data_IF_431898792436
#
_entry.id   IF_431898792436
#
_cell.length_a   1.000
_cell.length_b   1.000
_cell.length_c   1.000
_cell.angle_alpha   90.00
_cell.angle_beta   90.00
_cell.angle_gamma   90.00
#
_symmetry.space_group_name_H-M   'P 1'
#
loop_
_entity.id
_entity.type
_entity.pdbx_description
1 polymer ?
#
# COMPACT_ATOMS: atom_id res chain seq x y z
N UNK A 1 47.80 62.08 68.59
CA UNK A 1 47.33 62.14 67.54
C UNK A 1 48.07 61.22 66.37
N UNK A 2 47.64 60.20 66.05
CA UNK A 2 48.26 59.41 65.21
C UNK A 2 47.65 59.02 63.37
N UNK A 3 48.24 59.50 62.93
CA UNK A 3 48.19 59.41 61.52
C UNK A 3 48.03 58.45 60.75
N UNK A 4 46.62 57.81 60.03
CA UNK A 4 46.75 56.57 59.43
C UNK A 4 46.96 57.29 58.18
N UNK A 5 48.70 56.28 57.68
CA UNK A 5 48.68 56.12 56.51
C UNK A 5 47.75 55.51 55.34
N UNK A 6 46.89 56.58 54.68
CA UNK A 6 46.15 55.92 53.69
C UNK A 6 46.82 55.23 52.35
N UNK A 7 46.63 53.49 52.56
CA UNK A 7 47.20 52.99 51.57
C UNK A 7 46.28 52.80 50.23
N UNK A 8 46.30 53.79 49.65
CA UNK A 8 46.10 54.42 48.02
C UNK A 8 46.42 53.18 46.98
N UNK A 9 47.73 52.48 47.15
CA UNK A 9 48.21 51.45 45.91
C UNK A 9 47.87 50.14 45.93
N UNK A 10 47.05 49.93 47.06
CA UNK A 10 46.15 48.32 47.49
C UNK A 10 45.04 48.33 46.44
N UNK A 11 44.07 49.84 47.34
CA UNK A 11 43.17 49.36 46.43
C UNK A 11 43.00 49.57 45.08
N UNK A 12 43.70 50.63 44.54
CA UNK A 12 44.15 50.73 42.93
C UNK A 12 44.13 48.95 41.94
N UNK A 13 45.24 48.12 42.70
CA UNK A 13 45.47 46.87 42.57
C UNK A 13 43.93 46.05 42.49
N UNK A 14 43.17 45.98 44.02
CA UNK A 14 41.95 45.53 43.55
C UNK A 14 41.22 45.83 42.63
N UNK A 15 40.82 47.18 42.40
CA UNK A 15 39.87 47.97 41.27
C UNK A 15 39.99 47.04 39.75
N UNK A 16 41.88 47.31 39.64
CA UNK A 16 42.59 46.93 38.47
C UNK A 16 42.14 45.66 38.63
N UNK A 17 42.16 44.22 39.17
CA UNK A 17 41.97 43.01 39.55
C UNK A 17 40.85 42.71 38.70
N UNK A 18 39.35 43.71 39.54
CA UNK A 18 38.19 43.67 39.70
C UNK A 18 37.56 43.55 38.05
N UNK A 19 38.32 44.85 37.79
CA UNK A 19 37.91 45.07 36.21
C UNK A 19 38.53 44.44 34.95
N UNK A 20 39.73 43.70 35.33
CA UNK A 20 40.56 42.30 34.40
C UNK A 20 39.26 41.35 34.32
N UNK A 21 38.99 40.96 35.85
CA UNK A 21 37.97 39.85 36.19
C UNK A 21 36.55 40.00 35.20
N UNK A 22 35.77 41.23 35.27
CA UNK A 22 34.69 41.76 34.70
C UNK A 22 34.73 41.69 33.18
N UNK A 23 36.08 41.62 32.82
CA UNK A 23 36.48 42.29 30.91
C UNK A 23 36.51 40.65 30.77
N UNK A 24 37.32 40.03 31.57
CA UNK A 24 37.52 38.09 30.67
C UNK A 24 36.19 37.67 31.12
N UNK A 25 35.18 38.15 31.86
CA UNK A 25 33.60 37.27 31.82
C UNK A 25 33.18 37.82 30.58
N UNK A 26 33.20 39.32 30.44
CA UNK A 26 32.28 39.34 29.42
C UNK A 26 32.73 38.85 28.11
N UNK A 27 34.23 38.63 27.95
CA UNK A 27 34.85 38.06 26.51
C UNK A 27 34.50 36.40 26.77
N UNK A 28 34.20 36.55 27.65
CA UNK A 28 34.20 34.45 27.79
C UNK A 28 32.69 34.56 27.10
N UNK A 29 31.76 35.27 27.65
CA UNK A 29 30.33 35.41 27.02
C UNK A 29 30.23 35.65 25.68
N UNK A 30 30.80 36.36 24.99
CA UNK A 30 30.76 36.86 23.65
C UNK A 30 31.32 35.93 23.23
N UNK A 31 32.23 35.65 23.48
CA UNK A 31 33.00 33.87 22.41
C UNK A 31 31.96 32.73 22.34
N UNK A 32 31.23 32.90 23.62
CA UNK A 32 30.36 31.55 24.32
C UNK A 32 28.95 31.71 22.91
N UNK A 33 28.57 33.25 23.26
CA UNK A 33 27.42 34.02 22.31
C UNK A 33 27.53 33.41 20.78
N UNK A 34 28.93 34.00 20.30
CA UNK A 34 28.79 33.86 18.81
C UNK A 34 28.92 32.48 18.66
N UNK A 35 29.85 31.44 19.41
CA UNK A 35 29.83 29.98 18.89
C UNK A 35 28.46 29.32 18.85
N UNK A 36 27.53 29.64 19.78
CA UNK A 36 26.21 29.41 19.55
C UNK A 36 25.44 29.95 18.45
N UNK A 37 25.84 31.33 18.19
CA UNK A 37 25.07 31.68 16.53
C UNK A 37 25.77 31.11 15.35
N UNK A 38 27.09 30.39 15.66
CA UNK A 38 27.76 30.01 14.85
C UNK A 38 27.01 28.42 14.33
N UNK A 39 26.93 28.05 15.58
CA UNK A 39 26.22 26.73 15.78
C UNK A 39 25.05 26.77 15.54
N UNK A 40 23.77 27.41 15.81
CA UNK A 40 22.14 27.92 15.10
C UNK A 40 22.86 27.80 13.61
N UNK A 41 23.25 28.99 12.75
CA UNK A 41 23.82 29.23 11.34
C UNK A 41 24.28 27.88 10.67
N UNK A 42 24.91 27.38 11.54
CA UNK A 42 25.47 25.59 10.78
C UNK A 42 24.32 24.90 11.07
N UNK A 43 23.17 25.14 12.02
CA UNK A 43 22.35 24.36 12.01
C UNK A 43 20.61 24.12 11.10
N UNK A 44 20.44 25.53 11.11
CA UNK A 44 19.16 26.06 10.24
C UNK A 44 19.55 25.25 8.69
N UNK A 45 20.38 25.76 8.01
CA UNK A 45 21.01 25.35 7.04
C UNK A 45 20.90 24.37 6.51
N UNK A 46 21.17 23.42 6.93
CA UNK A 46 21.17 21.67 6.60
C UNK A 46 19.96 21.36 6.70
N UNK A 47 19.25 21.56 8.07
CA UNK A 47 17.94 21.00 8.29
C UNK A 47 17.00 21.75 7.15
N UNK A 48 16.69 22.55 6.81
CA UNK A 48 16.14 22.86 5.48
C UNK A 48 16.68 22.54 4.82
N UNK A 49 17.74 21.93 4.26
CA UNK A 49 18.42 21.54 2.35
C UNK A 49 18.08 20.26 2.99
N UNK A 50 17.83 19.43 4.09
CA UNK A 50 17.42 17.89 4.23
C UNK A 50 15.84 17.83 4.02
N UNK A 51 15.30 18.34 4.97
CA UNK A 51 13.86 18.49 4.47
C UNK A 51 13.34 19.11 3.27
N UNK A 52 13.95 20.11 2.51
CA UNK A 52 13.52 20.17 1.33
C UNK A 52 13.81 19.36 0.01
N UNK A 53 14.77 18.41 -0.05
CA UNK A 53 15.19 17.10 -0.31
C UNK A 53 14.61 16.49 -0.14
N UNK A 54 14.06 15.79 0.79
CA UNK A 54 13.26 14.77 1.79
C UNK A 54 11.72 15.31 0.79
N UNK A 55 11.48 16.36 0.87
CA UNK A 55 9.93 16.82 0.04
C UNK A 55 9.85 16.35 -1.49
N UNK A 56 10.37 16.74 -1.74
CA UNK A 56 10.94 17.09 -3.07
C UNK A 56 11.20 15.54 -3.63
N UNK A 57 11.30 14.49 -3.06
CA UNK A 57 11.26 13.00 -2.99
C UNK A 57 10.07 12.66 -2.91
N UNK A 58 9.37 13.07 -2.29
CA UNK A 58 8.14 12.72 -2.31
C UNK A 58 7.25 13.26 -3.75
N UNK A 59 7.38 14.62 -4.00
CA UNK A 59 7.14 14.57 -5.49
C UNK A 59 7.65 13.69 -6.60
N UNK A 60 9.02 14.33 -6.51
CA UNK A 60 9.57 12.41 -7.64
C UNK A 60 8.76 11.57 -7.70
N UNK A 61 8.81 10.92 -6.53
CA UNK A 61 7.98 9.53 -6.36
C UNK A 61 6.73 9.62 -7.16
N UNK A 62 5.93 10.58 -6.62
CA UNK A 62 4.61 10.65 -7.42
C UNK A 62 4.21 10.67 -8.83
N UNK A 63 5.61 11.52 -9.52
CA UNK A 63 5.31 12.11 -10.65
C UNK A 63 6.15 10.50 -11.35
N UNK A 64 6.96 10.29 -11.12
CA UNK A 64 7.71 8.62 -11.23
C UNK A 64 6.52 7.43 -11.36
N UNK A 65 5.29 7.58 -10.61
CA UNK A 65 3.90 6.69 -10.48
C UNK A 65 3.60 7.53 -11.43
N UNK A 66 2.93 8.67 -11.81
CA UNK A 66 2.21 8.94 -12.95
C UNK A 66 2.64 8.30 -14.26
N UNK A 67 4.17 8.85 -14.34
CA UNK A 67 4.65 8.28 -15.76
C UNK A 67 4.33 6.86 -15.82
N UNK A 68 4.95 5.70 -15.21
CA UNK A 68 4.53 4.64 -15.03
C UNK A 68 3.88 3.88 -15.18
N UNK A 69 2.24 4.52 -14.51
CA UNK A 69 1.21 4.35 -14.46
C UNK A 69 0.88 4.53 -15.92
N UNK A 70 1.18 5.50 -16.75
CA UNK A 70 0.49 5.82 -18.35
C UNK A 70 1.36 5.19 -18.89
N UNK A 71 2.15 4.46 -18.49
CA UNK A 71 3.13 3.98 -19.94
C UNK A 71 2.19 2.19 -19.32
N UNK A 72 1.50 1.90 -18.28
CA UNK A 72 0.89 0.65 -18.03
C UNK A 72 -0.37 0.43 -18.88
N UNK A 73 -0.77 1.79 -18.91
CA UNK A 73 -2.05 2.25 -19.41
C UNK A 73 -1.98 2.23 -21.43
N UNK A 74 -0.86 2.15 -21.61
CA UNK A 74 -0.44 2.01 -23.31
C UNK A 74 -0.09 0.78 -23.71
N UNK A 75 0.95 -0.26 -22.92
CA UNK A 75 2.10 -0.76 -23.23
C UNK A 75 1.36 -2.38 -22.41
N UNK A 76 0.31 -2.24 -21.51
CA UNK A 76 -0.47 -3.16 -20.38
C UNK A 76 0.89 -4.12 -20.08
N UNK A 77 2.08 -3.22 -20.46
CA UNK A 77 3.60 -4.42 -19.27
C UNK A 77 4.03 -3.94 -18.09
N UNK A 78 3.76 -4.55 -17.50
CA UNK A 78 4.24 -4.26 -16.04
C UNK A 78 5.91 -3.59 -15.61
N UNK A 79 6.55 -4.48 -16.66
CA UNK A 79 7.84 -4.51 -16.42
C UNK A 79 8.77 -3.01 -17.43
N UNK A 80 7.70 -2.93 -18.87
CA UNK A 80 8.38 -1.70 -18.65
C UNK A 80 7.79 -0.26 -18.12
N UNK A 81 6.80 -0.59 -17.75
CA UNK A 81 6.15 0.92 -16.74
C UNK A 81 6.68 1.13 -15.60
N UNK A 82 7.37 -0.27 -15.08
CA UNK A 82 8.64 -0.48 -13.98
C UNK A 82 9.94 0.35 -14.05
N UNK A 83 10.19 -0.09 -15.63
CA UNK A 83 11.45 0.77 -15.79
C UNK A 83 11.39 2.48 -16.31
N UNK A 84 10.40 3.01 -17.07
CA UNK A 84 9.75 4.37 -17.20
C UNK A 84 10.11 5.03 -15.80
N UNK A 85 9.17 4.34 -14.99
CA UNK A 85 9.40 5.19 -13.59
C UNK A 85 10.82 4.79 -12.88
N UNK A 86 11.42 3.83 -12.92
CA UNK A 86 12.73 3.78 -12.80
C UNK A 86 13.88 4.62 -13.10
N UNK A 87 14.15 5.02 -14.53
CA UNK A 87 14.81 5.96 -14.96
C UNK A 87 14.35 7.66 -14.98
N UNK A 88 12.80 7.42 -14.52
CA UNK A 88 12.69 8.99 -13.88
C UNK A 88 13.71 9.46 -12.42
N UNK A 89 13.52 8.36 -11.75
CA UNK A 89 14.08 8.77 -10.11
C UNK A 89 15.77 8.50 -10.73
N UNK A 90 15.93 7.85 -11.02
CA UNK A 90 17.85 7.74 -11.55
C UNK A 90 17.93 9.39 -11.70
N UNK A 91 16.86 9.85 -13.20
CA UNK A 91 17.11 11.11 -13.75
C UNK A 91 17.49 12.19 -12.48
N UNK A 92 16.57 12.12 -11.57
CA UNK A 92 15.99 12.79 -10.90
C UNK A 92 17.20 13.18 -9.75
N UNK A 93 17.63 11.69 -9.24
CA UNK A 93 18.79 11.42 -8.40
C UNK A 93 20.19 12.15 -9.38
N UNK A 94 20.55 11.54 -10.37
CA UNK A 94 21.61 12.90 -10.91
C UNK A 94 21.45 13.87 -10.89
N UNK A 95 20.28 14.55 -11.25
CA UNK A 95 20.21 16.35 -11.31
C UNK A 95 20.15 16.98 -9.96
N UNK A 96 19.72 16.09 -8.86
CA UNK A 96 19.82 16.38 -7.38
C UNK A 96 21.32 16.47 -6.90
N UNK A 97 22.00 15.36 -7.45
CA UNK A 97 23.54 15.00 -6.88
C UNK A 97 24.56 16.37 -7.60
N UNK A 98 24.32 16.40 -8.65
CA UNK A 98 24.62 17.89 -9.59
C UNK A 98 24.43 18.97 -9.28
N UNK A 99 23.00 19.49 -8.79
CA UNK A 99 23.11 20.78 -8.19
C UNK A 99 23.09 20.89 -6.85
N UNK A 100 23.60 19.91 -5.90
CA UNK A 100 24.38 20.30 -4.36
C UNK A 100 25.82 19.37 -4.47
N UNK A 101 26.44 19.75 -5.70
CA UNK A 101 27.69 19.05 -5.67
C UNK A 101 29.02 19.26 -4.53
N UNK A 102 28.75 20.48 -4.36
CA UNK A 102 29.24 20.90 -2.81
C UNK A 102 29.20 20.56 -1.38
N UNK A 103 27.94 20.27 -1.82
CA UNK A 103 27.47 19.46 -0.50
C UNK A 103 27.98 17.77 -0.03
N UNK A 104 28.44 17.34 -1.02
CA UNK A 104 28.57 16.03 -1.32
C UNK A 104 27.78 14.90 -0.76
N UNK A 105 26.31 15.33 -0.79
CA UNK A 105 25.51 14.28 -0.81
C UNK A 105 25.64 13.29 -0.98
N UNK A 106 25.07 12.09 -0.21
CA UNK A 106 24.98 10.86 -0.51
C UNK A 106 23.25 10.02 -0.75
N UNK A 107 22.90 9.95 -1.33
CA UNK A 107 21.79 9.41 -1.42
C UNK A 107 21.85 7.86 -2.00
N UNK A 108 20.55 6.99 -0.86
CA UNK A 108 20.01 5.60 -1.12
C UNK A 108 18.50 6.13 -1.17
N UNK A 109 18.04 5.33 -2.41
CA UNK A 109 16.51 4.80 -2.49
C UNK A 109 16.59 3.67 -2.33
N UNK A 110 15.99 2.61 -1.29
CA UNK A 110 15.86 1.41 -1.52
C UNK A 110 14.43 0.97 -1.21
N UNK A 111 14.26 0.05 -1.30
CA UNK A 111 12.79 -1.07 -1.23
C UNK A 111 13.37 -1.26 0.20
N UNK A 112 12.34 -1.59 1.04
CA UNK A 112 12.60 -2.32 2.46
C UNK A 112 12.17 -3.83 2.08
N UNK A 113 13.06 -4.98 1.59
CA UNK A 113 13.27 -5.76 1.78
C UNK A 113 12.15 -6.94 0.98
N UNK A 114 12.27 -6.75 -0.54
CA UNK A 114 12.31 -7.99 -1.32
C UNK A 114 12.42 -7.74 -2.77
N UNK A 115 12.74 -6.95 -3.54
CA UNK A 115 13.05 -6.27 -4.80
C UNK A 115 13.91 -6.16 -4.88
N UNK A 116 14.53 -6.99 -6.04
CA UNK A 116 15.78 -6.37 -7.20
C UNK A 116 16.21 -5.19 -7.85
N UNK A 117 14.94 -4.35 -7.15
CA UNK A 117 15.04 -2.82 -7.53
C UNK A 117 14.69 -2.07 -6.52
N UNK A 118 15.27 -0.80 -6.32
CA UNK A 118 15.72 0.28 -5.37
C UNK A 118 13.60 0.46 -4.70
N UNK A 119 12.66 0.49 -5.50
CA UNK A 119 11.32 0.95 -5.19
C UNK A 119 10.39 -0.12 -5.64
N UNK A 120 9.49 0.01 -4.85
CA UNK A 120 8.13 -1.07 -4.78
C UNK A 120 7.47 -0.92 -5.83
N UNK A 121 7.08 -1.28 -6.89
CA UNK A 121 5.90 -0.09 -7.86
C UNK A 121 4.84 -1.64 -7.57
N UNK A 122 3.43 -1.46 -8.14
CA UNK A 122 2.12 -2.33 -7.81
C UNK A 122 0.97 -1.89 -8.94
N UNK A 123 0.73 -2.44 -9.68
CA UNK A 123 -0.22 -2.26 -10.37
C UNK A 123 -1.09 -3.16 -10.37
N UNK A 124 -2.52 -2.73 -10.28
CA UNK A 124 -3.08 -4.51 -10.14
C UNK A 124 -4.91 -3.67 -10.97
N UNK A 125 -4.87 -3.73 -12.02
CA UNK A 125 -6.12 -3.31 -12.80
C UNK A 125 -7.25 -4.26 -13.21
N UNK A 126 -6.84 -5.67 -13.02
CA UNK A 126 -7.68 -6.52 -13.71
C UNK A 126 -9.10 -6.62 -13.25
N UNK A 127 -9.26 -6.47 -11.62
CA UNK A 127 -10.41 -7.18 -10.81
C UNK A 127 -11.74 -5.13 -10.77
N UNK A 128 -12.48 -5.77 -10.25
CA UNK A 128 -13.46 -4.24 -9.92
C UNK A 128 -12.62 -3.23 -8.52
N UNK A 129 -11.61 -3.81 -8.20
CA UNK A 129 -10.47 -2.83 -7.18
C UNK A 129 -9.45 -2.81 -8.22
N UNK A 130 -9.13 -1.52 -8.85
CA UNK A 130 -7.88 -1.35 -9.23
C UNK A 130 -6.85 -0.56 -8.13
N UNK A 131 -5.68 -0.63 -8.19
CA UNK A 131 -4.85 0.03 -7.39
C UNK A 131 -3.36 0.34 -8.55
N UNK A 132 -3.02 1.29 -7.89
CA UNK A 132 -1.82 2.45 -8.68
C UNK A 132 -0.80 2.70 -7.58
N UNK A 133 0.26 2.33 -7.47
CA UNK A 133 1.25 1.75 -6.12
C UNK A 133 2.54 2.41 -6.01
N UNK A 134 2.89 3.25 -5.26
CA UNK A 134 4.71 3.24 -5.16
C UNK A 134 5.10 3.37 -4.14
N UNK A 135 6.05 2.88 -3.46
CA UNK A 135 6.65 2.84 -2.28
C UNK A 135 8.21 3.23 -2.01
N UNK A 136 9.15 3.64 -1.54
CA UNK A 136 10.56 3.61 -1.18
C UNK A 136 10.97 4.63 -0.26
N UNK A 137 12.12 4.07 0.48
CA UNK A 137 13.04 4.39 1.81
C UNK A 137 14.06 5.13 1.25
N UNK A 138 13.73 6.44 1.59
CA UNK A 138 14.94 7.89 1.03
C UNK A 138 15.77 7.80 2.32
N UNK A 139 17.30 7.91 1.97
CA UNK A 139 17.90 8.23 3.06
C UNK A 139 19.00 8.94 2.29
N UNK A 140 19.03 10.16 3.34
CA UNK A 140 19.96 10.86 2.96
C UNK A 140 21.47 11.60 3.82
N UNK A 141 22.30 11.54 3.59
CA UNK A 141 23.63 11.84 3.79
C UNK A 141 24.07 13.20 3.91
N UNK A 142 24.45 14.44 4.28
CA UNK A 142 25.55 15.38 3.46
C UNK A 142 26.99 15.76 4.34
N UNK A 143 27.41 15.25 3.61
CA UNK A 143 29.02 15.83 3.98
C UNK A 143 29.83 16.83 4.64
N UNK A 144 29.12 18.06 3.49
CA UNK A 144 29.76 19.19 4.09
C UNK A 144 29.50 19.39 5.69
N UNK A 145 28.71 19.38 6.25
CA UNK A 145 27.52 19.18 7.28
C UNK A 145 28.24 18.41 8.15
N UNK A 146 28.92 17.33 7.80
CA UNK A 146 28.60 16.11 8.87
C UNK A 146 27.34 15.70 9.14
N UNK A 147 26.45 15.93 8.86
CA UNK A 147 25.07 15.26 8.76
C UNK A 147 24.99 14.15 7.97
N UNK A 148 24.52 13.06 9.05
CA UNK A 148 24.50 11.40 8.71
C UNK A 148 23.16 10.93 8.72
N UNK A 149 22.55 10.17 8.25
CA UNK A 149 21.33 9.18 8.00
C UNK A 149 20.37 9.96 8.40
N UNK A 150 19.43 10.86 7.27
CA UNK A 150 18.53 11.57 7.43
C UNK A 150 17.67 10.03 6.60
N UNK A 151 16.03 9.96 7.33
CA UNK A 151 15.51 8.98 6.69
C UNK A 151 13.95 9.13 6.49
N UNK A 152 13.56 9.32 5.35
CA UNK A 152 12.07 9.46 5.00
C UNK A 152 11.26 8.30 4.60
N UNK A 153 10.40 8.10 4.29
CA UNK A 153 9.48 7.28 3.52
C UNK A 153 8.46 7.77 2.86
N UNK A 154 8.33 7.31 2.02
CA UNK A 154 7.37 7.65 0.60
C UNK A 154 6.72 6.92 0.18
N UNK A 155 5.26 7.52 -0.16
CA UNK A 155 4.23 6.51 -0.06
C UNK A 155 3.83 7.37 -0.96
N UNK A 156 2.73 6.78 -2.02
CA UNK A 156 1.40 7.12 -3.10
C UNK A 156 0.76 6.20 -4.00
N UNK A 157 -0.53 5.66 -3.46
CA UNK A 157 -1.25 5.14 -4.20
C UNK A 157 -2.38 5.76 -4.38
N UNK A 158 -3.33 5.22 -5.82
CA UNK A 158 -4.37 5.90 -5.98
C UNK A 158 -5.32 3.65 -5.97
N UNK A 159 -6.25 3.89 -5.21
CA UNK A 159 -7.15 3.30 -5.36
C UNK A 159 -8.46 2.86 -6.28
N UNK A 160 -9.07 2.41 -7.04
CA UNK A 160 -10.27 2.79 -7.79
C UNK A 160 -10.99 1.46 -7.24
N UNK A 161 -12.28 1.82 -6.66
CA UNK A 161 -13.30 0.33 -6.63
C UNK A 161 -14.72 0.57 -7.37
N UNK A 162 -15.20 -0.21 -8.16
CA UNK A 162 -16.00 -0.42 -8.81
C UNK A 162 -17.44 -0.63 -8.06
N UNK A 163 -18.55 -0.06 -7.56
CA UNK A 163 -19.39 -0.28 -6.37
C UNK A 163 -20.48 -0.92 -7.08
N UNK A 164 -21.22 -0.49 -8.23
CA UNK A 164 -22.25 -0.98 -8.89
C UNK A 164 -22.61 -0.56 -10.56
N UNK A 165 -22.67 -1.39 -11.11
CA UNK A 165 -22.88 -1.59 -12.71
C UNK A 165 -24.63 -1.70 -13.05
N UNK A 166 -25.10 -0.80 -13.82
CA UNK A 166 -26.16 -0.83 -14.34
C UNK A 166 -26.07 -0.69 -15.65
N UNK A 167 -26.44 -2.28 -16.94
CA UNK A 167 -25.88 -1.87 -18.14
C UNK A 167 -27.52 -2.39 -19.07
N UNK A 168 -28.09 -1.00 -19.58
CA UNK A 168 -29.23 -1.12 -20.09
C UNK A 168 -29.19 -1.13 -21.81
N UNK A 169 -29.29 -2.35 -22.57
CA UNK A 169 -29.44 -2.65 -23.48
C UNK A 169 -30.19 -2.30 -24.61
N UNK A 170 -31.27 -1.73 -23.92
CA UNK A 170 -32.86 -1.32 -24.88
C UNK A 170 -32.53 0.51 -24.96
N UNK A 171 -31.82 0.77 -24.03
CA UNK A 171 -31.81 2.45 -24.02
C UNK A 171 -30.04 2.72 -24.58
N UNK A 172 -29.32 1.41 -24.45
CA UNK A 172 -27.84 1.56 -25.22
C UNK A 172 -27.15 2.92 -23.84
N UNK A 173 -27.26 2.32 -23.00
CA UNK A 173 -27.23 2.99 -21.45
C UNK A 173 -26.47 2.37 -20.40
N UNK A 174 -24.99 3.00 -19.90
CA UNK A 174 -24.86 2.45 -18.41
C UNK A 174 -24.31 3.07 -17.72
N UNK A 175 -24.50 3.17 -16.11
CA UNK A 175 -24.52 3.14 -15.14
C UNK A 175 -23.35 3.00 -14.18
N UNK A 176 -22.74 3.46 -13.72
CA UNK A 176 -21.38 2.84 -12.68
C UNK A 176 -21.57 3.53 -11.62
N UNK A 177 -21.47 3.05 -10.44
CA UNK A 177 -21.01 3.79 -9.10
C UNK A 177 -19.60 3.42 -8.85
N UNK A 178 -18.60 4.08 -8.48
CA UNK A 178 -17.40 3.88 -7.98
C UNK A 178 -16.78 4.91 -7.16
N UNK A 179 -15.38 4.36 -6.44
CA UNK A 179 -15.08 5.07 -5.43
C UNK A 179 -13.76 5.33 -5.54
N UNK A 180 -13.35 6.44 -5.60
CA UNK A 180 -12.03 6.90 -5.83
C UNK A 180 -10.99 7.67 -4.36
N UNK A 181 -9.58 6.86 -4.21
CA UNK A 181 -9.45 7.53 -3.09
C UNK A 181 -7.93 7.39 -3.67
N UNK A 182 -7.43 7.81 -2.61
CA UNK A 182 -5.86 8.56 -2.53
C UNK A 182 -5.03 8.30 -1.44
N UNK A 183 -4.08 7.99 -1.49
CA UNK A 183 -2.69 7.67 -0.14
C UNK A 183 -1.93 8.35 -0.39
N UNK A 184 -1.19 9.32 0.38
CA UNK A 184 0.06 9.57 0.73
C UNK A 184 0.51 9.47 2.24
N UNK A 185 1.81 9.74 2.59
CA UNK A 185 2.32 9.27 3.86
C UNK A 185 1.71 10.05 5.03
N UNK A 186 0.58 10.87 4.81
CA UNK A 186 0.07 11.56 5.35
C UNK A 186 -1.49 10.85 6.06
N UNK A 187 -1.64 9.64 5.13
CA UNK A 187 -2.72 9.03 5.44
C UNK A 187 -4.02 9.26 3.75
N UNK A 188 -5.31 8.33 3.96
CA UNK A 188 -6.20 8.52 3.12
C UNK A 188 -6.98 9.93 2.95
N UNK A 189 -6.82 10.44 1.28
CA UNK A 189 -7.32 11.28 1.15
C UNK A 189 -8.93 10.97 0.24
N UNK A 190 -10.23 11.51 0.08
CA UNK A 190 -10.54 11.20 -1.09
C UNK A 190 -10.83 12.32 -2.38
N UNK A 191 -10.66 11.41 -3.53
CA UNK A 191 -10.42 12.68 -4.72
C UNK A 191 -11.83 13.17 -5.11
N UNK A 192 -11.92 14.54 -4.96
CA UNK A 192 -13.07 15.19 -5.08
C UNK A 192 -13.48 16.30 -6.34
N UNK A 193 -12.31 16.06 -6.85
CA UNK A 193 -12.58 17.46 -7.80
C UNK A 193 -12.48 16.71 -9.05
N UNK A 194 -12.55 15.28 -9.84
CA UNK A 194 -12.98 14.38 -11.06
C UNK A 194 -13.62 15.15 -12.09
N UNK A 195 -13.61 15.25 -12.68
CA UNK A 195 -14.59 15.76 -14.23
C UNK A 195 -14.68 14.39 -15.04
N UNK A 196 -15.55 14.55 -16.06
CA UNK A 196 -15.45 13.74 -17.38
C UNK A 196 -14.40 13.61 -18.23
N UNK A 197 -13.74 14.43 -18.44
CA UNK A 197 -12.21 14.13 -19.13
C UNK A 197 -11.04 13.44 -18.20
N UNK A 198 -11.55 13.27 -16.72
CA UNK A 198 -10.68 12.27 -15.94
C UNK A 198 -10.95 11.04 -16.02
N UNK A 199 -12.23 10.55 -16.89
CA UNK A 199 -12.39 9.22 -16.60
C UNK A 199 -12.87 8.58 -18.26
N UNK A 200 -12.10 7.20 -18.87
CA UNK A 200 -12.31 6.49 -19.65
C UNK A 200 -13.39 5.35 -19.17
N UNK A 201 -14.14 4.89 -19.61
CA UNK A 201 -15.54 4.01 -19.66
C UNK A 201 -15.29 3.04 -20.86
N UNK A 202 -15.29 1.46 -20.76
CA UNK A 202 -15.10 0.68 -21.52
C UNK A 202 -16.49 -0.33 -21.34
N UNK A 203 -17.43 -0.52 -22.16
CA UNK A 203 -18.40 -1.90 -22.04
C UNK A 203 -17.18 -2.68 -22.76
N UNK A 204 -17.22 -4.04 -21.79
CA UNK A 204 -15.99 -5.43 -22.42
C UNK A 204 -17.26 -5.90 -22.69
N UNK A 205 -16.49 -6.64 -23.97
CA UNK A 205 -17.14 -7.66 -24.97
C UNK A 205 -16.75 -8.64 -24.60
N UNK A 206 -17.43 -10.05 -25.71
CA UNK A 206 -16.53 -10.98 -26.25
C UNK A 206 -16.06 -10.84 -27.31
N UNK A 207 -15.88 -9.84 -28.11
CA UNK A 207 -15.39 -9.94 -29.22
C UNK A 207 -14.67 -8.31 -29.34
N UNK A 208 -15.25 -7.05 -28.91
CA UNK A 208 -14.49 -5.96 -29.12
C UNK A 208 -15.16 -5.23 -27.63
N UNK A 209 -13.91 -4.14 -27.13
CA UNK A 209 -14.20 -3.38 -26.30
C UNK A 209 -15.47 -2.33 -26.89
N UNK A 210 -16.20 -2.01 -25.95
CA UNK A 210 -16.83 -0.90 -26.80
C UNK A 210 -16.44 0.50 -26.63
N UNK A 211 -16.35 1.58 -26.10
CA UNK A 211 -16.00 3.03 -25.75
C UNK A 211 -17.31 3.66 -25.02
N UNK A 212 -17.30 3.81 -24.11
CA UNK A 212 -18.47 4.37 -23.10
C UNK A 212 -18.74 6.16 -23.58
N UNK A 213 -19.44 6.90 -23.68
CA UNK A 213 -19.51 8.46 -23.86
C UNK A 213 -19.90 8.71 -22.66
N UNK A 214 -19.82 9.28 -21.70
CA UNK A 214 -19.78 9.84 -20.44
C UNK A 214 -20.68 11.32 -20.39
N UNK A 215 -21.87 10.79 -20.35
CA UNK A 215 -22.80 12.40 -20.13
C UNK A 215 -23.05 12.98 -18.90
N UNK A 216 -22.70 12.43 -17.92
CA UNK A 216 -22.84 12.89 -16.55
C UNK A 216 -21.88 11.88 -15.20
N UNK A 217 -21.25 13.14 -14.26
CA UNK A 217 -20.55 12.48 -13.67
C UNK A 217 -21.54 13.25 -12.03
N UNK A 218 -21.42 12.43 -10.99
CA UNK A 218 -22.20 13.16 -9.75
C UNK A 218 -21.51 12.51 -9.05
N UNK A 219 -21.16 13.87 -7.80
CA UNK A 219 -20.30 13.17 -6.57
C UNK A 219 -21.30 13.13 -5.66
N UNK A 220 -20.78 12.26 -4.56
CA UNK A 220 -21.89 12.18 -3.74
C UNK A 220 -21.46 12.03 -2.33
N UNK A 221 -19.93 12.56 -2.54
CA UNK A 221 -18.86 12.44 -1.23
C UNK A 221 -18.47 11.07 -0.73
N UNK A 222 -17.25 11.51 0.10
CA UNK A 222 -15.96 10.53 0.63
C UNK A 222 -15.27 9.95 -0.82
N UNK A 223 -15.07 10.44 -2.20
CA UNK A 223 -14.69 9.81 -3.04
C UNK A 223 -14.98 9.44 -4.06
N UNK A 224 -16.87 9.17 -3.75
CA UNK A 224 -17.59 8.18 -4.40
C UNK A 224 -18.75 8.67 -5.65
N UNK A 225 -18.54 8.78 -6.66
CA UNK A 225 -19.44 9.03 -7.59
C UNK A 225 -19.82 8.03 -8.66
N UNK A 226 -21.19 8.80 -9.19
CA UNK A 226 -21.97 7.82 -10.11
C UNK A 226 -21.71 8.44 -11.67
N UNK A 227 -21.18 7.68 -12.54
CA UNK A 227 -21.28 8.19 -13.93
C UNK A 227 -23.18 7.56 -14.31
N UNK A 228 -23.22 8.63 -15.39
CA UNK A 228 -24.05 7.77 -16.19
C UNK A 228 -23.48 7.89 -17.86
N UNK A 229 -23.23 7.55 -18.66
CA UNK A 229 -23.09 7.27 -20.26
C UNK A 229 -24.05 6.18 -20.86
N UNK A 230 -23.68 6.93 -22.58
CA UNK A 230 -24.25 6.10 -23.35
C UNK A 230 -22.96 5.52 -24.66
N UNK A 231 -23.55 4.09 -25.36
CA UNK A 231 -23.06 3.50 -26.09
C UNK A 231 -23.63 3.39 -27.66
N UNK A 232 -22.56 3.60 -28.43
CA UNK A 232 -23.03 3.61 -29.70
C UNK A 232 -23.82 1.93 -30.02
N UNK A 233 -24.72 1.43 -29.39
CA UNK A 233 -25.31 0.06 -30.47
C UNK A 233 -24.82 0.04 -31.77
N UNK A 234 -23.46 -0.91 -32.03
CA UNK A 234 -23.78 -1.32 -34.35
C UNK A 234 -25.11 -1.86 -34.13
N UNK A 235 -25.51 -2.46 -35.30
CA UNK A 235 -26.70 -3.05 -34.90
C UNK A 235 -26.49 -4.77 -34.47
N UNK A 236 -27.27 -4.85 -33.17
CA UNK A 236 -26.86 -6.09 -32.36
C UNK A 236 -25.95 -6.41 -31.43
N UNK A 237 -25.67 -5.60 -30.47
CA UNK A 237 -25.08 -6.07 -29.37
C UNK A 237 -26.05 -6.62 -28.61
N UNK A 238 -26.12 -7.87 -28.09
CA UNK A 238 -26.88 -8.41 -27.66
C UNK A 238 -26.62 -8.59 -25.81
N UNK A 239 -27.31 -8.24 -25.17
CA UNK A 239 -26.77 -8.17 -23.35
C UNK A 239 -26.22 -9.91 -23.06
N UNK A 240 -26.65 -11.19 -24.22
CA UNK A 240 -25.29 -12.27 -23.95
C UNK A 240 -23.83 -11.67 -24.37
N UNK A 241 -23.37 -10.53 -25.08
CA UNK A 241 -22.35 -10.11 -25.41
C UNK A 241 -21.66 -9.44 -24.61
N UNK A 242 -22.06 -9.11 -23.45
CA UNK A 242 -21.33 -7.94 -22.60
C UNK A 242 -21.22 -9.09 -21.36
N UNK A 243 -19.37 -8.85 -21.41
CA UNK A 243 -18.80 -9.10 -20.11
C UNK A 243 -19.08 -8.39 -18.86
N UNK A 244 -18.96 -7.07 -19.11
CA UNK A 244 -18.48 -6.05 -17.96
C UNK A 244 -18.22 -4.46 -18.38
N UNK A 245 -17.54 -3.76 -17.74
CA UNK A 245 -17.44 -2.26 -17.92
C UNK A 245 -15.70 -2.42 -17.28
N UNK A 246 -15.19 -1.85 -18.08
CA UNK A 246 -13.82 -1.41 -17.41
C UNK A 246 -13.84 0.26 -17.25
N UNK A 247 -13.39 0.55 -16.36
CA UNK A 247 -13.30 1.97 -16.03
C UNK A 247 -11.78 2.60 -15.57
N UNK A 248 -11.01 3.73 -16.18
CA UNK A 248 -10.08 4.22 -15.94
C UNK A 248 -10.36 5.47 -15.88
N UNK A 249 -9.25 6.20 -14.48
CA UNK A 249 -9.58 7.13 -14.03
C UNK A 249 -8.12 7.61 -13.94
N UNK A 250 -8.04 8.87 -13.95
CA UNK A 250 -6.72 9.63 -14.14
C UNK A 250 -6.83 10.68 -12.72
N UNK A 251 -6.17 10.69 -12.07
CA UNK A 251 -6.47 11.95 -11.11
C UNK A 251 -6.31 13.09 -11.04
N UNK A 252 -7.04 14.16 -11.18
CA UNK A 252 -6.85 15.18 -11.17
C UNK A 252 -5.49 16.21 -10.73
N UNK A 253 -4.83 15.60 -9.47
CA UNK A 253 -3.74 16.65 -9.15
C UNK A 253 -2.50 15.89 -9.39
N UNK A 254 -1.98 14.87 -9.48
CA UNK A 254 -1.29 14.26 -9.81
C UNK A 254 -0.76 12.90 -10.95
N UNK A 255 -1.91 13.20 -11.85
CA UNK A 255 -1.94 12.60 -13.25
C UNK A 255 -1.69 11.11 -12.85
N UNK A 256 -2.22 10.35 -12.04
CA UNK A 256 -1.53 8.80 -12.08
C UNK A 256 -3.28 8.34 -12.52
N UNK A 257 -3.04 7.25 -13.52
CA UNK A 257 -3.91 6.52 -13.97
C UNK A 257 -4.12 5.38 -13.15
N UNK A 258 -5.56 4.71 -13.02
CA UNK A 258 -5.74 3.60 -12.04
C UNK A 258 -7.04 3.18 -13.17
N UNK A 259 -7.39 1.64 -13.41
CA UNK A 259 -8.30 1.15 -14.03
C UNK A 259 -8.71 0.05 -13.38
N UNK A 260 -9.99 -0.40 -13.14
CA UNK A 260 -10.75 -1.36 -12.66
C UNK A 260 -11.78 -2.35 -13.66
N UNK A 261 -12.18 -3.41 -13.20
CA UNK A 261 -12.86 -4.08 -14.24
C UNK A 261 -13.69 -5.18 -13.81
N UNK A 262 -14.68 -4.82 -13.98
CA UNK A 262 -16.11 -5.94 -13.85
C UNK A 262 -16.25 -7.00 -14.74
N UNK A 263 -15.63 -6.59 -15.93
CA UNK A 263 -15.50 -7.92 -16.75
C UNK A 263 -14.12 -8.67 -17.03
N UNK A 264 -13.60 -8.77 -16.18
CA UNK A 264 -12.20 -9.96 -15.65
C UNK A 264 -13.14 -11.19 -14.86
N UNK A 265 -12.94 -12.02 -14.56
CA UNK A 265 -13.23 -13.07 -13.54
C UNK A 265 -13.00 -12.08 -12.37
N UNK A 266 -14.36 -11.61 -11.24
CA UNK A 266 -14.02 -11.06 -10.27
C UNK A 266 -13.78 -11.66 -8.87
N UNK A 267 -14.33 -12.63 -8.93
CA UNK A 267 -13.90 -14.36 -8.38
C UNK A 267 -12.04 -14.77 -8.09
N UNK A 268 -11.39 -13.88 -9.34
CA UNK A 268 -10.01 -13.95 -9.10
C UNK A 268 -9.30 -13.77 -7.46
N UNK A 269 -9.69 -12.73 -6.71
CA UNK A 269 -9.40 -13.33 -5.09
C UNK A 269 -10.23 -12.79 -4.40
N UNK A 270 -10.59 -14.20 -3.10
CA UNK A 270 -10.92 -13.86 -2.47
C UNK A 270 -10.09 -13.23 -0.93
N UNK A 271 -10.29 -12.17 -0.19
CA UNK A 271 -9.82 -11.81 0.85
C UNK A 271 -10.24 -12.31 1.79
N UNK A 272 -9.23 -12.63 2.79
CA UNK A 272 -9.88 -12.47 4.26
C UNK A 272 -10.15 -10.77 5.43
N UNK A 273 -11.35 -10.98 5.48
CA UNK A 273 -11.90 -9.41 6.14
C UNK A 273 -12.07 -9.33 7.73
N UNK A 274 -12.74 -8.50 8.61
CA UNK A 274 -12.39 -8.06 9.63
C UNK A 274 -13.60 -9.45 10.68
N UNK A 275 -12.63 -10.22 11.68
CA UNK A 275 -13.83 -11.36 11.76
C UNK A 275 -13.21 -12.37 11.59
N UNK A 276 -12.43 -12.84 10.14
CA UNK A 276 -12.16 -13.99 10.06
C UNK A 276 -13.24 -14.40 8.68
N UNK A 277 -13.77 -13.56 8.16
CA UNK A 277 -14.41 -13.26 7.14
C UNK A 277 -14.12 -13.59 5.90
N UNK A 278 -14.54 -14.22 4.26
CA UNK A 278 -14.19 -14.18 3.36
C UNK A 278 -14.55 -12.86 2.64
N UNK A 279 -14.08 -12.12 1.75
CA UNK A 279 -14.71 -11.49 1.18
C UNK A 279 -14.61 -11.12 -0.13
N UNK A 280 -15.15 -10.98 -1.17
CA UNK A 280 -14.85 -11.36 -2.64
C UNK A 280 -13.89 -9.65 -3.12
N UNK A 281 -14.53 -8.68 -2.38
CA UNK A 281 -14.07 -6.75 -2.36
C UNK A 281 -12.80 -7.17 -1.41
N UNK A 282 -11.76 -6.38 -1.75
CA UNK A 282 -10.36 -6.20 -0.93
C UNK A 282 -11.32 -5.78 0.28
N UNK A 283 -11.07 -6.04 2.01
CA UNK A 283 -11.38 -5.44 2.94
C UNK A 283 -11.35 -3.94 2.80
N UNK A 284 -12.61 -3.03 2.85
CA UNK A 284 -12.46 -1.70 3.18
C UNK A 284 -11.49 -0.97 4.20
N UNK A 285 -10.74 -0.60 3.27
CA UNK A 285 -9.39 -0.11 4.58
C UNK A 285 -9.86 0.59 5.22
N UNK A 286 -10.35 0.81 6.30
CA UNK A 286 -11.25 1.43 7.68
C UNK A 286 -9.67 1.82 8.25
N UNK A 287 -9.71 2.88 8.74
CA UNK A 287 -8.77 3.35 10.03
C UNK A 287 -8.60 2.62 10.96
N UNK A 288 -7.88 2.45 11.60
CA UNK A 288 -7.78 1.39 12.63
C UNK A 288 -5.97 0.60 13.14
N UNK A 289 -5.84 0.22 14.29
CA UNK A 289 -5.02 -0.86 14.37
C UNK A 289 -5.85 -2.15 14.26
N UNK A 290 -6.26 -2.72 13.06
CA UNK A 290 -6.94 -3.97 12.87
C UNK A 290 -6.27 -5.33 12.88
N UNK A 291 -5.69 -5.47 14.26
CA UNK A 291 -5.34 -6.53 14.07
C UNK A 291 -6.76 -7.39 14.61
N UNK A 292 -6.89 -8.22 13.44
CA UNK A 292 -7.80 -10.00 13.49
C UNK A 292 -6.15 -10.43 14.34
N UNK A 293 -6.38 -10.86 15.32
CA UNK A 293 -5.72 -11.73 16.52
C UNK A 293 -6.86 -13.07 16.34
N UNK A 294 -6.08 -13.57 14.91
CA UNK A 294 -6.90 -14.92 14.82
C UNK A 294 -6.06 -15.50 15.60
N UNK A 295 -5.50 -15.59 16.60
CA UNK A 295 -4.43 -16.23 17.52
C UNK A 295 -5.05 -17.90 17.34
N UNK A 296 -4.34 -18.81 16.41
CA UNK A 296 -4.30 -19.92 16.26
C UNK A 296 -2.75 -20.57 17.79
N UNK A 297 -4.02 -21.05 19.23
CA UNK A 297 -2.92 -21.55 20.19
C UNK A 297 -3.66 -22.98 20.59
N UNK A 298 -2.93 -23.36 21.68
CA UNK A 298 -3.18 -24.84 21.94
C UNK A 298 -4.59 -24.83 22.22
N UNK A 299 -5.25 -23.72 22.43
CA UNK A 299 -6.96 -23.84 23.15
C UNK A 299 -7.39 -23.82 21.67
N UNK A 300 -6.96 -23.42 21.02
CA UNK A 300 -7.54 -23.04 19.51
C UNK A 300 -6.99 -24.02 18.26
N UNK A 301 -6.92 -25.17 18.11
CA UNK A 301 -5.91 -25.45 16.86
C UNK A 301 -6.37 -25.30 15.89
N UNK A 302 -8.38 -24.99 15.64
CA UNK A 302 -8.59 -25.01 14.43
C UNK A 302 -9.45 -23.26 14.37
N UNK A 303 -8.97 -22.83 13.22
CA UNK A 303 -9.85 -21.56 12.29
C UNK A 303 -10.77 -21.81 11.40
N UNK A 304 -11.76 -21.88 11.06
CA UNK A 304 -12.84 -21.83 10.06
C UNK A 304 -13.11 -20.08 9.65
N UNK A 305 -12.79 -19.71 8.64
CA UNK A 305 -13.68 -18.28 7.96
C UNK A 305 -14.19 -18.79 6.59
N UNK A 306 -15.43 -18.29 6.44
CA UNK A 306 -16.30 -18.26 5.71
C UNK A 306 -16.87 -17.60 4.66
N UNK A 307 -16.70 -17.31 3.51
CA UNK A 307 -17.80 -16.17 2.50
C UNK A 307 -19.19 -16.03 3.05
N UNK A 308 -19.73 -14.79 2.90
CA UNK A 308 -20.94 -15.04 2.37
C UNK A 308 -21.41 -15.79 1.21
N UNK A 309 -22.80 -15.98 1.11
CA UNK A 309 -23.30 -17.06 -0.25
C UNK A 309 -23.08 -16.18 -1.05
N UNK A 310 -22.52 -16.65 -2.26
CA UNK A 310 -21.95 -16.57 -3.64
C UNK A 310 -23.26 -16.81 -4.06
N UNK A 311 -23.38 -15.27 -5.08
CA UNK A 311 -24.60 -15.36 -6.06
C UNK A 311 -24.76 -15.90 -7.28
N UNK A 312 -23.62 -16.58 -7.63
CA UNK A 312 -23.21 -16.91 -9.03
C UNK A 312 -22.36 -18.34 -8.75
N UNK A 313 -22.51 -19.02 -10.00
CA UNK A 313 -21.49 -20.61 -10.26
C UNK A 313 -19.89 -19.80 -10.21
N UNK A 314 -19.11 -20.17 -9.91
CA UNK A 314 -18.05 -19.82 -9.97
C UNK A 314 -17.08 -20.71 -10.89
N UNK A 315 -16.31 -20.44 -11.73
CA UNK A 315 -15.68 -21.32 -12.32
C UNK A 315 -13.74 -21.52 -11.92
N UNK A 316 -13.28 -22.90 -11.50
CA UNK A 316 -11.86 -22.75 -11.27
C UNK A 316 -11.39 -23.54 -12.19
N UNK A 317 -9.65 -22.90 -11.78
CA UNK A 317 -8.59 -23.49 -12.71
C UNK A 317 -8.05 -24.69 -11.81
N UNK A 318 -7.32 -25.58 -12.58
CA UNK A 318 -6.54 -26.75 -12.32
C UNK A 318 -6.01 -26.42 -10.68
N UNK A 319 -5.15 -25.28 -11.24
CA UNK A 319 -4.76 -25.04 -9.50
C UNK A 319 -4.85 -23.58 -9.32
N UNK A 320 -5.36 -23.44 -7.80
CA UNK A 320 -5.79 -22.06 -7.30
C UNK A 320 -4.48 -21.90 -6.29
N UNK A 321 -4.20 -20.64 -6.16
CA UNK A 321 -2.90 -20.41 -5.83
C UNK A 321 -3.32 -19.01 -4.68
N UNK A 322 -2.58 -19.05 -3.42
CA UNK A 322 -2.68 -18.41 -2.38
C UNK A 322 -1.82 -17.74 -1.83
N UNK A 323 -1.78 -16.25 -1.06
CA UNK A 323 -1.09 -16.06 -0.24
C UNK A 323 -1.84 -15.53 1.44
N UNK A 324 -0.81 -16.27 2.52
CA UNK A 324 -1.29 -15.85 3.57
C UNK A 324 0.03 -14.90 4.59
N UNK A 325 -0.15 -14.16 5.48
CA UNK A 325 0.81 -13.51 6.09
C UNK A 325 0.53 -13.42 7.14
N UNK A 326 2.11 -14.70 7.98
CA UNK A 326 1.64 -15.16 9.41
C UNK A 326 3.29 -14.36 10.26
N UNK A 327 2.61 -14.67 11.28
CA UNK A 327 3.78 -14.15 12.18
C UNK A 327 3.90 -15.33 13.33
N UNK A 328 5.06 -15.52 13.65
CA UNK A 328 5.14 -16.55 15.73
C UNK A 328 5.10 -15.65 16.20
N UNK A 329 4.44 -15.27 17.08
CA UNK A 329 4.20 -14.73 18.28
C UNK A 329 5.09 -15.04 19.66
N UNK A 330 5.77 -16.26 19.30
CA UNK A 330 6.57 -16.73 20.46
C UNK A 330 7.91 -17.37 20.24
N UNK A 331 8.89 -17.45 21.31
CA UNK A 331 10.26 -17.81 21.01
C UNK A 331 10.38 -19.52 20.19
N UNK A 332 8.93 -19.87 19.76
CA UNK A 332 8.84 -21.40 18.86
C UNK A 332 10.12 -20.89 17.63
N UNK A 333 10.32 -22.63 17.37
CA UNK A 333 11.26 -22.65 16.01
C UNK A 333 10.88 -22.65 14.61
N UNK A 334 9.24 -23.52 14.49
CA UNK A 334 8.41 -23.39 13.54
C UNK A 334 7.47 -24.10 14.58
N UNK A 335 6.11 -24.28 13.48
CA UNK A 335 4.71 -24.62 13.60
C UNK A 335 4.29 -24.72 12.20
N UNK A 336 3.62 -26.25 12.02
CA UNK A 336 2.82 -26.44 10.86
C UNK A 336 1.69 -26.32 10.69
N UNK A 337 1.13 -25.34 9.53
CA UNK A 337 -0.20 -25.15 9.75
C UNK A 337 -1.00 -26.33 8.77
N UNK A 338 -1.99 -26.64 8.51
CA UNK A 338 -2.89 -27.45 7.66
C UNK A 338 -4.02 -25.99 7.05
N UNK A 339 -3.52 -25.90 5.68
CA UNK A 339 -4.76 -24.89 5.25
C UNK A 339 -5.86 -25.62 4.44
N UNK A 340 -7.16 -25.35 4.35
CA UNK A 340 -7.96 -26.36 3.73
C UNK A 340 -8.64 -25.18 2.74
N UNK A 341 -9.30 -25.29 1.83
CA UNK A 341 -10.05 -24.26 0.55
C UNK A 341 -10.76 -25.43 0.60
N UNK A 342 -12.16 -25.17 0.85
CA UNK A 342 -13.57 -25.68 0.39
C UNK A 342 -15.00 -24.38 0.45
N UNK A 343 -15.98 -25.37 -0.22
CA UNK A 343 -17.26 -24.57 0.09
C UNK A 343 -18.30 -25.46 1.04
N UNK A 344 -19.21 -24.70 1.54
CA UNK A 344 -20.19 -25.69 1.83
C UNK A 344 -21.81 -25.17 1.13
N UNK A 345 -22.28 -26.39 0.19
CA UNK A 345 -23.37 -26.18 -0.65
C UNK A 345 -24.51 -27.29 -0.63
N UNK A 346 -25.51 -26.91 -0.16
CA UNK A 346 -26.72 -27.74 0.52
C UNK A 346 -26.55 -27.96 1.79
N UNK A 347 -25.66 -27.17 2.71
CA UNK A 347 -25.81 -27.96 3.83
C UNK A 347 -24.32 -29.34 4.06
N UNK A 348 -23.85 -29.51 2.96
CA UNK A 348 -22.65 -30.39 2.69
C UNK A 348 -21.60 -29.69 2.33
N UNK A 349 -20.05 -30.10 2.99
CA UNK A 349 -18.75 -29.66 2.60
C UNK A 349 -18.26 -30.23 1.50
N UNK A 350 -17.70 -29.65 0.80
CA UNK A 350 -16.81 -29.47 -0.12
C UNK A 350 -15.99 -29.09 -0.36
N UNK A 351 -14.96 -30.40 -0.14
CA UNK A 351 -13.33 -29.97 -0.44
C UNK A 351 -12.54 -29.88 -1.62
N UNK A 352 -12.35 -27.87 -1.99
CA UNK A 352 -11.27 -28.38 -2.76
C UNK A 352 -9.86 -28.82 -2.85
N UNK A 353 -9.50 -28.10 -1.99
CA UNK A 353 -8.07 -28.34 -1.70
C UNK A 353 -7.31 -28.10 -0.25
N UNK A 354 -5.87 -28.90 0.35
CA UNK A 354 -5.62 -28.12 0.74
C UNK A 354 -3.62 -28.02 0.64
N UNK A 355 -3.07 -27.05 1.46
CA UNK A 355 -1.46 -27.08 1.18
C UNK A 355 -0.84 -26.82 2.92
N UNK A 356 0.35 -27.46 3.08
CA UNK A 356 0.58 -27.39 4.59
C UNK A 356 1.94 -26.04 4.50
N UNK A 357 1.92 -25.41 5.21
CA UNK A 357 2.77 -24.53 5.87
C UNK A 357 3.49 -24.57 6.74
N UNK A 358 5.14 -24.11 6.79
CA UNK A 358 5.77 -24.25 7.59
C UNK A 358 6.32 -23.01 8.17
N UNK A 359 5.47 -22.25 8.98
CA UNK A 359 6.16 -20.81 9.87
C UNK A 359 6.67 -21.25 10.59
N UNK A 360 8.11 -20.16 10.59
CA UNK A 360 9.42 -20.65 11.06
C UNK A 360 9.76 -18.72 11.83
N UNK A 361 8.87 -18.02 10.85
CA UNK A 361 9.57 -16.46 11.44
C UNK A 361 8.76 -15.86 12.31
N UNK A 362 9.87 -15.15 13.21
CA UNK A 362 8.60 -14.34 14.35
C UNK A 362 8.62 -12.63 13.90
N UNK A 363 8.78 -12.96 12.29
CA UNK A 363 8.64 -11.57 11.53
C UNK A 363 7.81 -12.06 10.93
N UNK A 364 7.05 -10.81 10.50
CA UNK A 364 6.01 -11.06 9.74
C UNK A 364 6.32 -11.33 7.75
N UNK A 365 5.06 -12.20 7.38
CA UNK A 365 5.84 -12.67 5.60
C UNK A 365 4.90 -13.27 5.18
N UNK A 366 4.91 -13.19 3.69
CA UNK A 366 4.14 -14.01 3.18
C UNK A 366 4.02 -15.65 2.82
N UNK A 367 3.10 -16.15 2.59
CA UNK A 367 3.25 -17.71 2.38
C UNK A 367 2.33 -18.14 1.90
N UNK A 368 3.08 -18.71 0.37
CA UNK A 368 2.56 -19.16 -0.91
C UNK A 368 2.03 -20.52 -0.77
N UNK A 369 0.71 -20.78 -1.35
CA UNK A 369 -0.44 -21.70 -1.01
C UNK A 369 -0.51 -21.84 -2.37
N UNK A 370 -0.86 -23.50 -2.74
CA UNK A 370 -1.10 -23.99 -3.94
C UNK A 370 -2.27 -24.96 -3.73
N UNK A 371 -3.43 -24.69 -4.05
CA UNK A 371 -4.05 -25.57 -4.09
C UNK A 371 -4.55 -26.67 -5.15
N UNK A 372 -4.33 -27.57 -5.79
CA UNK A 372 -4.77 -28.55 -6.86
C UNK A 372 -6.52 -29.01 -6.70
N UNK A 373 -7.12 -28.20 -6.97
CA UNK A 373 -8.65 -28.38 -7.26
C UNK A 373 -9.12 -29.75 -8.14
N UNK A 374 -8.14 -30.23 -9.33
CA UNK A 374 -8.66 -31.70 -9.48
C UNK A 374 -8.77 -32.42 -8.91
N UNK A 375 -8.10 -32.76 -7.77
CA UNK A 375 -8.48 -33.35 -6.96
C UNK A 375 -9.76 -33.47 -5.38
N UNK A 376 -10.18 -32.25 -5.49
CA UNK A 376 -10.89 -31.69 -4.49
C UNK A 376 -12.26 -32.84 -4.99
N UNK A 377 -13.26 -32.51 -4.17
CA UNK A 377 -14.64 -33.52 -4.05
C UNK A 377 -15.50 -31.79 -4.42
N UNK A 378 -16.73 -32.66 -5.37
CA UNK A 378 -17.76 -31.52 -6.04
C UNK A 378 -18.71 -32.09 -6.13
N UNK A 379 -19.87 -31.41 -5.80
CA UNK A 379 -21.55 -31.86 -6.32
C UNK A 379 -21.83 -32.37 -7.70
N UNK A 380 -22.51 -33.28 -7.81
CA UNK A 380 -22.86 -34.01 -8.89
C UNK A 380 -23.14 -33.00 -9.88
N UNK A 381 -22.70 -32.89 -10.90
CA UNK A 381 -22.65 -31.74 -12.46
C UNK A 381 -21.57 -30.38 -12.29
N UNK A 382 -20.98 -30.22 -11.01
CA UNK A 382 -20.08 -29.10 -10.64
C UNK A 382 -18.33 -29.35 -10.48
N UNK A 383 -17.58 -30.41 -11.02
CA UNK A 383 -16.77 -30.53 -11.52
C UNK A 383 -15.94 -29.27 -12.05
N UNK A 384 -14.66 -28.72 -11.10
CA UNK A 384 -13.99 -27.41 -11.17
C UNK A 384 -15.09 -26.20 -11.17
N UNK A 385 -16.06 -26.47 -10.11
CA UNK A 385 -16.75 -25.04 -9.98
C UNK A 385 -17.52 -24.96 -8.37
N UNK A 386 -18.10 -24.08 -7.91
CA UNK A 386 -18.57 -24.01 -6.85
C UNK A 386 -20.07 -23.36 -7.75
N UNK A 387 -20.96 -24.07 -7.00
CA UNK A 387 -22.67 -23.56 -7.25
C UNK A 387 -22.78 -22.21 -6.93
N UNK A 388 -23.50 -21.75 -7.44
CA UNK A 388 -24.59 -20.71 -6.87
C UNK A 388 -25.67 -20.78 -5.52
N UNK A 389 -25.55 -20.10 -4.71
CA UNK A 389 -25.95 -20.73 -3.44
C UNK A 389 -24.86 -21.30 -2.19
N UNK A 390 -23.63 -21.76 -2.53
CA UNK A 390 -22.68 -21.70 -1.55
C UNK A 390 -21.76 -20.99 -0.51
N UNK A 391 -21.44 -21.45 0.02
CA UNK A 391 -20.62 -20.19 1.23
C UNK A 391 -19.14 -21.08 1.01
N UNK A 392 -18.14 -20.21 0.45
CA UNK A 392 -16.52 -20.64 0.53
C UNK A 392 -16.39 -20.56 2.09
N UNK A 393 -15.28 -21.46 2.23
CA UNK A 393 -14.32 -21.54 3.67
C UNK A 393 -13.17 -21.60 3.65
N UNK A 394 -12.28 -21.11 4.31
CA UNK A 394 -10.92 -21.79 4.66
C UNK A 394 -10.49 -21.73 5.86
N UNK A 395 -10.52 -23.49 5.87
CA UNK A 395 -9.74 -23.68 7.30
C UNK A 395 -8.63 -24.14 7.49
N UNK A 396 -7.88 -23.79 8.86
CA UNK A 396 -6.30 -23.37 9.20
C UNK A 396 -6.56 -24.32 10.75
N UNK A 397 -5.66 -25.36 10.02
CA UNK A 397 -6.04 -26.64 11.52
C UNK A 397 -3.93 -26.51 11.78
N UNK A 398 -3.94 -26.36 13.14
CA UNK A 398 -2.65 -26.84 13.61
C UNK A 398 -1.88 -28.16 13.59
N UNK A 399 -1.04 -28.55 13.02
CA UNK A 399 -0.53 -29.95 12.99
C UNK A 399 0.30 -30.51 13.82
N UNK A 400 1.62 -29.70 13.93
CA UNK A 400 2.59 -29.91 14.85
C UNK A 400 3.06 -28.99 15.12
N UNK A 401 3.74 -28.53 16.52
CA UNK A 401 4.50 -27.76 17.04
C UNK A 401 5.96 -28.42 17.86
N UNK A 402 7.21 -27.68 17.92
CA UNK A 402 7.80 -28.25 18.42
C UNK A 402 8.50 -28.06 19.62
N UNK A 403 7.85 -27.40 20.71
CA UNK A 403 7.56 -27.56 21.97
C UNK A 403 6.25 -27.49 22.96
N UNK A 404 5.93 -28.55 23.53
CA UNK A 404 4.82 -28.28 24.62
C UNK A 404 4.66 -26.51 25.32
N UNK A 405 3.90 -25.52 25.03
CA UNK A 405 3.73 -24.49 25.09
C UNK A 405 2.98 -23.27 24.45
N UNK A 406 2.32 -22.71 25.38
CA UNK A 406 1.54 -21.34 24.77
C UNK A 406 2.43 -20.93 23.20
N UNK A 407 2.07 -21.36 22.28
CA UNK A 407 2.76 -20.51 20.79
C UNK A 407 1.30 -20.46 20.18
N UNK A 408 1.21 -19.09 19.63
CA UNK A 408 0.30 -18.59 19.34
C UNK A 408 0.84 -17.48 17.57
N UNK A 409 0.15 -18.15 16.63
CA UNK A 409 0.02 -17.80 15.19
C UNK A 409 -0.68 -16.43 14.93
N UNK A 410 -0.30 -15.08 14.41
CA UNK A 410 -1.16 -14.19 13.83
C UNK A 410 -1.16 -14.07 12.22
N UNK A 411 -2.60 -14.16 11.75
CA UNK A 411 -2.68 -14.29 10.66
C UNK A 411 -2.66 -12.70 10.43
N UNK A 412 -2.22 -12.07 9.37
CA UNK A 412 -2.51 -10.82 8.63
C UNK A 412 -3.67 -9.90 7.77
N UNK A 413 -4.15 -9.00 7.81
CA UNK A 413 -4.95 -8.63 6.77
C UNK A 413 -4.85 -7.07 7.21
N UNK A 414 -4.79 -6.29 6.30
CA UNK A 414 -5.22 -4.89 6.09
C UNK A 414 -3.83 -4.02 6.59
N UNK A 415 -3.78 -2.83 6.86
CA UNK A 415 -2.44 -2.17 7.42
C UNK A 415 -1.92 -2.38 8.82
N UNK A 416 -0.74 -2.67 8.96
CA UNK A 416 0.09 -2.70 10.18
C UNK A 416 0.39 -1.48 10.44
N UNK A 417 0.21 -0.66 11.55
CA UNK A 417 0.59 0.76 12.06
C UNK A 417 1.85 0.45 12.41
N UNK A 418 2.12 -0.87 13.09
CA UNK A 418 3.82 -0.68 13.80
C UNK A 418 4.90 -0.99 12.91
N UNK A 419 4.40 -1.81 11.53
CA UNK A 419 5.54 -1.66 10.47
C UNK A 419 5.22 -0.48 9.57
N UNK A 420 3.85 0.02 8.86
CA UNK A 420 3.75 0.64 7.94
C UNK A 420 3.12 0.37 7.02
N UNK A 421 3.50 -1.18 6.56
CA UNK A 421 2.91 -2.07 5.16
C UNK A 421 1.43 -2.46 5.57
N UNK A 422 1.25 -2.75 4.46
CA UNK A 422 -0.13 -3.31 3.69
C UNK A 422 -0.16 -4.69 3.39
N UNK A 423 -1.41 -5.79 4.15
CA UNK A 423 -0.83 -6.71 4.26
C UNK A 423 -2.59 -7.35 3.49
N UNK A 424 -2.44 -8.24 2.38
CA UNK A 424 -3.06 -8.94 2.03
C UNK A 424 -3.22 -10.16 2.03
N UNK A 425 -4.07 -10.45 2.79
CA UNK A 425 -4.20 -12.41 2.95
C UNK A 425 -5.34 -12.30 1.81
N UNK A 426 -5.09 -13.23 0.93
CA UNK A 426 -5.98 -13.64 -0.38
C UNK A 426 -5.84 -14.97 -0.90
N UNK A 427 -6.83 -15.48 -1.75
CA UNK A 427 -6.56 -16.49 -2.59
C UNK A 427 -6.92 -16.54 -3.74
N UNK A 428 -6.12 -16.76 -5.03
CA UNK A 428 -6.43 -16.40 -6.39
C UNK A 428 -6.75 -17.47 -6.84
N UNK A 429 -8.32 -17.24 -7.42
CA UNK A 429 -9.43 -17.87 -8.25
C UNK A 429 -8.41 -17.99 -9.68
N UNK A 430 -8.19 -18.96 -10.26
CA UNK A 430 -7.71 -18.59 -11.33
C UNK A 430 -9.00 -19.18 -12.82
#
# INVERSE_FOLDING_TARGET
>A
MRSFRRNKQGQLVIIAALIIVVFTLALVLSISQVSLSLQELKYEPFQETALSIASDFDRCITYALSLATHEYNETGSLEESYQVGNEFITKWVNALLASYSNLGLNVTIAASESGATDIVWWMDWNSSFGVSYAYADFRLDINAYGFKGWMSKSLRAVYLNLISELINTNMSSVTVGFQIIERKSEGFNSVSNLTIEDLYLTLDTILTNVPVNITSLTYQGSGIYIIHGTYASGDGIQQMEILGVTLSVITPNDNIVVSASTSGDEWRNLYIGEGGSISTCPPEILHGNMFINPTLSQGQSERIVSSEIIPQDIGLDETIKGTLWLELSSRQKSVQLNITLGFTYNGSDYIIGYDVVSVTSVVLQPYYLAFNATQGNYPEGYYLSIPEGSEIFIEITLVESDRPGVSSIKIFFGYNPDTGEFYLSGIKLY
#
